data_IF_078797469807
#
_entry.id   IF_078797469807
#
_cell.length_a   1.000
_cell.length_b   1.000
_cell.length_c   1.000
_cell.angle_alpha   90.00
_cell.angle_beta   90.00
_cell.angle_gamma   90.00
#
_symmetry.space_group_name_H-M   'P 1'
#
loop_
_entity.id
_entity.type
_entity.pdbx_description
1 polymer ?
#
# COMPACT_ATOMS: atom_id res chain seq x y z
N UNK A 1 -7.23 -24.79 21.16
CA UNK A 1 -6.14 -23.90 21.14
C UNK A 1 -5.76 -22.99 21.68
N UNK A 2 -6.84 -22.14 22.75
CA UNK A 2 -6.09 -21.39 24.14
C UNK A 2 -4.93 -22.14 24.64
N UNK A 3 -5.06 -24.01 25.04
CA UNK A 3 -3.87 -24.41 25.72
C UNK A 3 -2.79 -24.13 25.04
N UNK A 4 -2.53 -24.33 23.98
CA UNK A 4 -1.81 -23.90 22.40
C UNK A 4 -1.09 -23.08 22.32
N UNK A 5 -1.88 -22.00 22.68
CA UNK A 5 -1.08 -20.28 22.55
C UNK A 5 -0.79 -19.98 24.22
N UNK A 6 -1.49 -21.00 25.33
CA UNK A 6 -0.51 -20.69 26.11
C UNK A 6 0.80 -21.33 27.01
N UNK A 7 1.09 -22.62 26.16
CA UNK A 7 1.98 -23.62 26.35
C UNK A 7 3.28 -23.21 25.21
N UNK A 8 2.89 -22.62 24.01
CA UNK A 8 4.10 -22.13 22.54
C UNK A 8 4.36 -20.89 22.53
N UNK A 9 3.82 -20.11 23.33
CA UNK A 9 4.55 -18.48 23.80
C UNK A 9 4.42 -17.77 22.53
N UNK A 10 3.60 -18.00 21.15
CA UNK A 10 3.19 -17.32 19.94
C UNK A 10 2.67 -15.92 20.10
N UNK A 11 2.62 -14.89 19.32
CA UNK A 11 2.15 -14.06 19.66
C UNK A 11 0.96 -13.74 18.52
N UNK A 12 0.95 -14.60 17.20
CA UNK A 12 -0.41 -14.57 16.63
C UNK A 12 -0.93 -15.68 15.52
N UNK A 13 -1.88 -15.55 14.96
CA UNK A 13 -2.11 -16.35 13.49
C UNK A 13 -1.83 -15.57 12.41
N UNK A 14 -1.63 -16.44 11.38
CA UNK A 14 -2.11 -16.05 9.90
C UNK A 14 -2.91 -16.89 9.36
N UNK A 15 -3.95 -16.72 8.94
CA UNK A 15 -5.30 -17.22 8.87
C UNK A 15 -5.20 -17.40 6.94
N UNK A 16 -4.50 -18.46 6.82
CA UNK A 16 -4.82 -18.78 5.36
C UNK A 16 -6.20 -19.14 5.05
N UNK A 17 -6.26 -18.77 3.22
CA UNK A 17 -7.63 -18.49 2.54
C UNK A 17 -8.91 -17.92 3.57
N UNK A 18 -8.60 -17.26 4.40
CA UNK A 18 -9.61 -16.61 5.22
C UNK A 18 -9.28 -15.33 5.11
N UNK A 19 -10.48 -14.15 5.15
CA UNK A 19 -11.06 -12.83 5.10
C UNK A 19 -11.67 -12.32 6.25
N UNK A 20 -11.91 -13.58 7.27
CA UNK A 20 -13.08 -13.45 8.44
C UNK A 20 -12.44 -13.86 9.47
N UNK A 21 -12.50 -14.04 10.70
CA UNK A 21 -12.44 -14.61 12.03
C UNK A 21 -13.49 -15.25 12.32
N UNK A 22 -13.87 -16.50 12.96
CA UNK A 22 -14.54 -17.61 13.61
C UNK A 22 -14.92 -16.70 14.63
N UNK A 23 -16.18 -16.89 15.55
CA UNK A 23 -16.74 -15.86 16.37
C UNK A 23 -15.82 -16.61 17.37
N UNK A 24 -15.27 -17.58 17.46
CA UNK A 24 -14.94 -18.65 18.31
C UNK A 24 -13.17 -17.74 18.69
N UNK A 25 -12.59 -17.19 17.39
CA UNK A 25 -11.73 -16.41 18.05
C UNK A 25 -11.57 -15.01 18.75
N UNK A 26 -12.78 -14.79 18.54
CA UNK A 26 -13.40 -13.70 19.63
C UNK A 26 -13.43 -13.63 20.90
N UNK A 27 -13.65 -14.88 21.73
CA UNK A 27 -13.16 -15.33 22.42
C UNK A 27 -11.71 -16.01 23.20
N UNK A 28 -10.88 -15.73 21.92
CA UNK A 28 -9.25 -15.92 21.84
C UNK A 28 -8.76 -14.31 22.16
N UNK A 29 -9.39 -13.48 21.84
CA UNK A 29 -8.87 -12.15 22.13
C UNK A 29 -8.81 -11.58 22.90
N UNK A 30 -10.05 -11.70 23.37
CA UNK A 30 -10.60 -11.29 24.82
C UNK A 30 -9.78 -11.85 26.00
N UNK A 31 -9.09 -13.20 25.66
CA UNK A 31 -8.76 -13.87 26.81
C UNK A 31 -7.17 -13.55 26.67
N UNK A 32 -7.04 -13.30 25.67
CA UNK A 32 -5.54 -13.15 24.99
C UNK A 32 -5.19 -11.41 24.55
N UNK A 33 -5.47 -10.45 24.61
CA UNK A 33 -5.48 -9.04 24.19
C UNK A 33 -4.49 -8.72 23.33
N UNK A 34 -2.77 -9.09 23.40
CA UNK A 34 -2.27 -8.92 22.74
C UNK A 34 -1.92 -9.81 21.64
N UNK A 35 -2.64 -11.29 21.28
CA UNK A 35 -2.81 -11.86 20.20
C UNK A 35 -3.22 -11.10 18.92
N UNK A 36 -2.31 -11.84 18.08
CA UNK A 36 -2.76 -10.88 17.11
C UNK A 36 -3.45 -12.17 15.49
N UNK A 37 -4.43 -11.27 15.17
CA UNK A 37 -4.53 -12.17 13.61
C UNK A 37 -4.59 -11.46 12.79
N UNK A 38 -3.90 -12.44 11.45
CA UNK A 38 -3.79 -11.11 10.05
C UNK A 38 -4.80 -12.29 9.15
N UNK A 39 -5.04 -11.75 8.59
CA UNK A 39 -5.75 -12.26 6.93
C UNK A 39 -5.29 -12.65 5.97
N UNK A 40 -5.72 -13.71 4.86
CA UNK A 40 -5.39 -14.30 3.92
C UNK A 40 -5.85 -12.56 2.85
N UNK A 41 -6.93 -12.54 2.85
CA UNK A 41 -8.05 -11.91 2.24
C UNK A 41 -8.27 -10.47 2.70
N UNK A 42 -8.65 -9.49 2.25
CA UNK A 42 -9.68 -8.52 2.79
C UNK A 42 -11.12 -8.45 3.48
N UNK A 43 -10.66 -7.98 5.07
CA UNK A 43 -11.95 -8.07 5.28
C UNK A 43 -13.15 -7.31 4.54
N UNK A 44 -14.64 -7.74 4.97
CA UNK A 44 -15.90 -7.10 4.03
C UNK A 44 -16.56 -6.61 5.07
N UNK A 45 -16.39 -6.66 6.32
CA UNK A 45 -17.01 -6.26 7.57
C UNK A 45 -16.46 -5.56 8.42
N UNK A 46 -16.86 -4.88 8.57
CA UNK A 46 -16.53 -3.78 9.59
C UNK A 46 -16.21 -4.29 11.04
N UNK A 47 -16.60 -5.71 11.39
CA UNK A 47 -16.27 -6.31 12.66
C UNK A 47 -15.34 -7.46 12.32
N UNK A 48 -14.87 -7.39 10.75
CA UNK A 48 -13.61 -8.94 11.17
C UNK A 48 -12.48 -7.03 10.96
N UNK A 49 -12.85 -5.94 10.26
CA UNK A 49 -11.43 -5.06 10.45
C UNK A 49 -11.27 -4.75 11.59
N UNK A 50 -12.02 -4.71 12.46
CA UNK A 50 -11.61 -4.27 14.11
C UNK A 50 -11.37 -5.79 14.66
N UNK A 51 -11.11 -6.22 14.24
CA UNK A 51 -10.51 -7.94 14.87
C UNK A 51 -9.33 -8.27 14.09
N UNK A 52 -9.27 -7.99 13.31
CA UNK A 52 -7.76 -8.33 12.56
C UNK A 52 -6.85 -7.27 12.50
N UNK A 53 -5.13 -7.63 13.22
CA UNK A 53 -4.52 -6.75 12.41
C UNK A 53 -3.66 -6.28 11.75
N UNK A 54 -3.75 -7.25 10.50
CA UNK A 54 -3.79 -6.95 9.27
C UNK A 54 -4.30 -7.87 8.25
N UNK A 55 -4.28 -7.42 7.25
CA UNK A 55 -4.62 -8.64 5.72
C UNK A 55 -3.88 -8.54 4.65
N UNK A 56 -3.61 -8.99 3.56
CA UNK A 56 -4.03 -9.49 1.93
C UNK A 56 -4.70 -8.44 1.34
N UNK A 57 -4.38 -7.61 0.12
CA UNK A 57 -4.78 -7.38 -1.30
C UNK A 57 -4.46 -8.42 -1.89
N UNK A 58 -5.14 -9.33 -2.55
CA UNK A 58 -5.02 -10.12 -3.42
C UNK A 58 -5.51 -10.04 -4.70
N UNK A 59 -4.56 -8.41 -5.22
CA UNK A 59 -4.78 -8.46 -6.35
C UNK A 59 -4.60 -9.28 -7.37
N UNK A 60 -5.10 -9.33 -8.81
CA UNK A 60 -4.11 -9.86 -9.78
C UNK A 60 -4.06 -11.46 -9.42
N UNK A 61 -5.82 -11.92 -9.68
CA UNK A 61 -6.15 -13.39 -9.53
C UNK A 61 -5.06 -14.61 -9.93
N UNK A 62 -5.04 -15.53 -9.74
CA UNK A 62 -5.05 -16.53 -10.42
C UNK A 62 -4.83 -16.24 -12.02
N UNK A 63 -5.27 -15.91 -12.76
CA UNK A 63 -5.31 -16.28 -13.76
C UNK A 63 -4.28 -15.35 -15.13
N UNK A 64 -3.62 -16.51 -15.76
CA UNK A 64 -2.27 -16.02 -16.46
C UNK A 64 -3.03 -15.07 -17.52
N UNK A 65 -1.83 -13.98 -17.22
CA UNK A 65 -2.08 -12.55 -18.24
C UNK A 65 -2.77 -11.21 -17.44
N UNK A 66 -3.53 -11.46 -16.16
CA UNK A 66 -4.27 -10.25 -15.82
C UNK A 66 -2.93 -9.22 -15.31
N UNK A 67 -3.63 -7.97 -15.87
CA UNK A 67 -2.91 -6.86 -16.06
C UNK A 67 -3.16 -5.96 -14.34
N UNK A 68 -2.73 -5.86 -13.90
CA UNK A 68 -2.73 -4.92 -12.51
C UNK A 68 -3.10 -3.67 -13.03
N UNK A 69 -4.01 -3.18 -12.78
CA UNK A 69 -4.57 -1.69 -12.87
C UNK A 69 -3.58 -1.02 -11.81
N UNK A 70 -3.39 0.09 -11.91
CA UNK A 70 -3.13 1.31 -10.57
C UNK A 70 -4.00 2.17 -10.75
N UNK A 71 -4.55 1.97 -9.27
CA UNK A 71 -5.59 2.76 -8.79
C UNK A 71 -5.60 2.88 -7.08
N UNK A 72 -6.57 3.87 -6.37
CA UNK A 72 -6.57 3.90 -5.72
C UNK A 72 -7.21 2.77 -4.63
N UNK A 73 -6.98 2.16 -3.83
CA UNK A 73 -7.35 1.56 -3.15
C UNK A 73 -8.28 2.00 -1.78
N UNK A 74 -9.64 2.01 -2.13
CA UNK A 74 -10.16 2.85 -1.01
C UNK A 74 -10.71 2.20 0.16
N UNK A 75 -10.18 0.44 0.40
CA UNK A 75 -10.64 -0.06 1.90
C UNK A 75 -8.99 0.77 2.25
N UNK A 76 -7.82 1.07 2.10
CA UNK A 76 -6.86 1.16 2.77
C UNK A 76 -7.12 2.95 2.98
N UNK A 77 -7.88 3.59 2.59
CA UNK A 77 -8.10 5.04 2.41
C UNK A 77 -8.89 5.29 3.32
N UNK A 78 -10.18 4.12 3.56
CA UNK A 78 -11.12 4.63 4.67
C UNK A 78 -10.38 3.84 6.04
N UNK A 79 -10.09 2.70 6.28
CA UNK A 79 -9.68 2.16 6.96
C UNK A 79 -8.01 1.90 7.14
N UNK A 80 -7.62 3.66 7.28
CA UNK A 80 -6.21 3.55 7.47
C UNK A 80 -5.13 3.09 8.70
N UNK A 81 -5.67 3.03 9.62
CA UNK A 81 -5.22 1.72 10.74
C UNK A 81 -5.17 0.53 10.64
N UNK A 82 -5.76 -0.08 9.80
CA UNK A 82 -6.09 -1.34 9.19
C UNK A 82 -4.47 -1.71 8.27
N UNK A 83 -3.54 -2.10 8.64
CA UNK A 83 -2.29 -2.25 7.47
C UNK A 83 -2.72 -3.41 6.27
N UNK A 84 -2.93 -3.10 5.08
CA UNK A 84 -2.69 -3.78 4.26
C UNK A 84 -1.63 -4.03 3.33
N UNK A 85 -1.70 -5.17 2.91
CA UNK A 85 -0.41 -5.56 2.20
C UNK A 85 -0.69 -6.21 0.83
N UNK A 86 -0.01 -5.64 -0.48
CA UNK A 86 -0.29 -6.42 -1.67
C UNK A 86 0.55 -7.73 -1.57
N UNK A 87 -0.16 -8.48 -2.59
CA UNK A 87 0.36 -9.78 -2.92
C UNK A 87 0.67 -10.16 -3.82
N UNK A 88 2.28 -10.46 -4.36
CA UNK A 88 3.12 -10.57 -5.51
C UNK A 88 2.77 -11.74 -5.73
N UNK A 89 2.00 -12.39 -6.67
CA UNK A 89 1.57 -13.72 -6.31
C UNK A 89 2.66 -14.54 -7.44
N UNK A 90 2.54 -15.64 -6.99
CA UNK A 90 3.58 -16.70 -7.18
C UNK A 90 3.11 -17.46 -8.94
N UNK A 91 2.33 -17.24 -9.21
CA UNK A 91 2.07 -17.48 -10.87
C UNK A 91 2.60 -17.08 -12.07
N UNK A 92 3.19 -18.11 -12.80
CA UNK A 92 3.53 -17.54 -13.97
C UNK A 92 2.96 -16.40 -14.97
N UNK A 93 3.46 -15.05 -15.41
CA UNK A 93 2.54 -14.03 -15.68
C UNK A 93 2.20 -12.91 -14.76
N UNK A 94 2.18 -12.81 -13.36
CA UNK A 94 2.03 -11.95 -12.59
C UNK A 94 2.85 -10.48 -13.13
N UNK A 95 2.47 -9.42 -13.10
CA UNK A 95 2.52 -8.33 -13.18
C UNK A 95 3.29 -7.86 -12.13
N UNK A 96 4.22 -8.44 -11.88
CA UNK A 96 5.25 -7.71 -10.70
C UNK A 96 5.62 -6.14 -10.22
N UNK A 97 5.58 -5.82 -11.84
CA UNK A 97 5.76 -4.36 -11.75
C UNK A 97 4.67 -3.83 -11.27
N UNK A 98 3.39 -4.12 -12.00
CA UNK A 98 2.46 -3.36 -11.44
C UNK A 98 2.09 -3.38 -10.05
N UNK A 99 2.31 -4.79 -9.62
CA UNK A 99 2.06 -4.72 -7.79
C UNK A 99 2.72 -3.85 -6.85
N UNK A 100 3.81 -3.41 -7.38
CA UNK A 100 5.05 -2.74 -6.66
C UNK A 100 4.44 -1.24 -6.73
N UNK A 101 4.26 -1.00 -8.01
CA UNK A 101 3.73 0.26 -8.17
C UNK A 101 2.56 0.76 -6.91
N UNK A 102 1.72 -0.19 -7.59
CA UNK A 102 0.06 0.23 -6.62
C UNK A 102 0.51 0.01 -4.89
N UNK A 103 1.49 -0.65 -4.81
CA UNK A 103 1.81 -1.08 -3.53
C UNK A 103 2.23 0.52 -2.95
N UNK A 104 3.35 1.08 -3.76
CA UNK A 104 4.09 2.54 -3.96
C UNK A 104 2.46 3.73 -3.77
N UNK A 105 1.32 3.51 -5.14
CA UNK A 105 1.26 4.55 -4.90
C UNK A 105 0.06 4.86 -4.04
N UNK A 106 -0.23 3.64 -2.83
CA UNK A 106 -1.10 3.15 -2.28
C UNK A 106 -0.86 3.30 -0.53
N UNK A 107 0.36 3.30 -0.52
CA UNK A 107 1.20 3.44 0.86
C UNK A 107 0.98 1.71 1.56
N UNK A 108 0.87 1.08 1.17
CA UNK A 108 0.42 -0.37 1.35
C UNK A 108 1.57 -1.38 1.39
N UNK A 109 1.87 -1.99 2.53
CA UNK A 109 2.96 -3.02 2.16
C UNK A 109 2.83 -4.02 1.13
N UNK A 110 3.89 -4.64 0.99
CA UNK A 110 4.37 -6.21 -0.07
C UNK A 110 4.55 -7.29 0.42
N UNK A 111 4.12 -8.16 0.38
CA UNK A 111 4.42 -9.22 0.52
C UNK A 111 5.36 -10.11 -0.40
N UNK A 112 6.67 -10.87 0.33
CA UNK A 112 7.57 -10.88 -1.14
C UNK A 112 7.25 -12.57 -1.11
N UNK A 113 7.00 -12.74 -1.96
CA UNK A 113 6.32 -14.47 -2.27
C UNK A 113 7.35 -14.74 -3.62
N UNK A 114 8.41 -15.73 -3.11
CA UNK A 114 9.23 -16.08 -4.34
C UNK A 114 9.26 -17.69 -4.26
N UNK A 115 9.08 -17.98 -3.67
CA UNK A 115 9.05 -19.84 -3.71
C UNK A 115 7.07 -20.19 -3.16
N UNK A 116 6.59 -20.60 -3.92
CA UNK A 116 5.58 -21.29 -3.54
C UNK A 116 5.25 -21.96 -4.03
N UNK A 117 4.63 -23.26 -3.19
CA UNK A 117 4.46 -24.54 -3.52
C UNK A 117 5.45 -25.22 -4.51
N UNK A 118 6.74 -25.00 -4.34
CA UNK A 118 7.99 -25.44 -4.75
C UNK A 118 8.23 -24.76 -6.66
N UNK A 119 7.55 -23.41 -7.02
CA UNK A 119 7.62 -22.68 -8.18
C UNK A 119 8.01 -21.38 -7.58
N UNK A 120 9.40 -21.72 -8.12
CA UNK A 120 10.26 -20.47 -8.00
C UNK A 120 9.92 -19.28 -8.84
N UNK A 121 9.60 -18.23 -8.25
CA UNK A 121 9.53 -16.78 -9.22
C UNK A 121 10.00 -15.73 -8.59
N UNK A 122 11.18 -15.72 -8.46
CA UNK A 122 12.28 -14.73 -8.54
C UNK A 122 11.52 -13.49 -8.65
N UNK A 123 11.99 -12.32 -7.91
CA UNK A 123 12.12 -10.60 -8.22
C UNK A 123 13.27 -10.67 -9.67
N UNK A 124 13.29 -9.73 -10.35
CA UNK A 124 14.14 -9.71 -11.15
C UNK A 124 14.98 -8.26 -10.26
N UNK A 125 16.07 -8.32 -11.26
CA UNK A 125 17.05 -7.26 -10.65
C UNK A 125 17.03 -5.56 -10.28
N UNK A 126 15.83 -5.43 -11.52
CA UNK A 126 15.17 -3.74 -11.65
C UNK A 126 14.14 -3.95 -10.70
N UNK A 127 13.52 -5.29 -10.47
CA UNK A 127 12.29 -5.21 -9.05
C UNK A 127 12.54 -5.11 -7.73
N UNK A 128 13.45 -5.82 -7.64
CA UNK A 128 14.79 -5.88 -6.17
C UNK A 128 15.10 -4.37 -5.90
N UNK A 129 15.86 -3.82 -7.11
CA UNK A 129 15.91 -2.36 -6.92
C UNK A 129 14.84 -1.73 -6.33
N UNK A 130 13.79 -2.04 -7.26
CA UNK A 130 12.31 -0.96 -6.80
C UNK A 130 11.93 -1.04 -5.22
N UNK A 131 11.75 -2.78 -5.28
CA UNK A 131 11.37 -3.09 -3.62
C UNK A 131 12.35 -2.21 -2.68
N UNK A 132 13.74 -1.80 -2.67
CA UNK A 132 14.91 -1.34 -2.12
C UNK A 132 14.06 -0.21 -1.65
N UNK A 133 14.11 0.79 -2.60
CA UNK A 133 13.71 2.62 -2.88
C UNK A 133 12.40 1.96 -2.40
N UNK A 134 11.22 1.54 -2.17
CA UNK A 134 10.21 1.61 -1.91
C UNK A 134 10.53 1.26 0.21
N UNK A 135 11.08 0.60 0.41
CA UNK A 135 11.31 0.25 1.87
C UNK A 135 11.62 1.63 1.94
N UNK A 136 12.69 1.92 1.56
CA UNK A 136 13.87 3.25 2.21
C UNK A 136 12.66 4.62 2.37
N UNK A 137 11.87 4.98 1.39
CA UNK A 137 10.85 5.37 1.39
C UNK A 137 9.87 5.22 2.73
N UNK A 138 9.46 4.20 2.63
CA UNK A 138 8.74 4.14 3.41
C UNK A 138 9.29 4.14 5.01
N UNK A 139 10.07 3.66 5.36
CA UNK A 139 11.00 3.89 6.57
C UNK A 139 10.88 5.45 6.60
N UNK A 140 11.34 6.01 6.04
CA UNK A 140 12.03 7.37 6.27
C UNK A 140 10.80 8.22 6.65
N UNK A 141 9.24 7.62 6.09
CA UNK A 141 8.18 8.89 6.15
C UNK A 141 7.19 8.03 6.63
N UNK A 142 7.91 7.08 7.56
CA UNK A 142 6.81 5.82 8.17
C UNK A 142 5.10 6.53 8.45
N UNK A 143 6.03 7.58 9.20
CA UNK A 143 4.26 8.38 10.11
C UNK A 143 3.53 9.21 9.24
N UNK A 144 3.84 9.85 7.85
CA UNK A 144 3.34 10.38 7.32
C UNK A 144 2.09 8.97 5.96
N UNK A 145 2.83 8.21 5.80
CA UNK A 145 2.44 7.31 4.61
C UNK A 145 1.69 6.50 5.69
N UNK A 146 1.81 5.60 6.67
CA UNK A 146 1.20 4.64 7.53
C UNK A 146 0.24 5.52 8.91
N UNK A 147 0.25 6.47 8.51
CA UNK A 147 -0.55 7.76 9.28
C UNK A 147 -2.23 7.37 9.21
N UNK A 148 -2.78 7.95 10.00
CA UNK A 148 -4.17 7.62 9.70
C UNK A 148 -5.44 9.05 8.75
N UNK A 149 -3.97 9.70 8.33
CA UNK A 149 -4.52 10.89 7.25
C UNK A 149 -4.11 10.97 6.11
N UNK A 150 -4.87 10.44 5.13
CA UNK A 150 -5.44 10.23 3.55
C UNK A 150 -6.01 10.57 3.02
N UNK A 151 -5.74 11.40 1.88
CA UNK A 151 -6.62 11.44 0.64
C UNK A 151 -6.69 10.40 -0.41
N UNK A 152 -7.44 10.28 -0.88
CA UNK A 152 -7.00 9.46 -2.16
C UNK A 152 -8.04 10.77 -3.28
N UNK A 153 -7.23 10.10 -5.11
CA UNK A 153 -7.44 10.50 -6.03
C UNK A 153 -7.64 12.25 -5.77
N UNK A 154 -6.25 13.04 -5.27
CA UNK A 154 -7.05 14.54 -5.25
C UNK A 154 -6.81 14.89 -6.60
N UNK A 155 -7.15 16.53 -6.92
CA UNK A 155 -7.20 17.01 -8.26
C UNK A 155 -5.85 16.83 -8.41
N UNK A 156 -5.88 16.11 -10.18
CA UNK A 156 -4.63 16.80 -10.54
C UNK A 156 -4.74 17.85 -12.01
N UNK A 157 -3.72 18.55 -11.65
CA UNK A 157 -3.67 20.15 -13.27
C UNK A 157 -2.85 19.10 -14.40
N UNK A 158 -3.10 17.81 -14.60
CA UNK A 158 -2.51 17.33 -15.83
C UNK A 158 -3.72 16.17 -16.28
N UNK A 159 -4.36 16.09 -17.74
CA UNK A 159 -4.74 14.56 -17.66
C UNK A 159 -3.77 13.90 -17.33
N UNK A 160 -4.41 12.45 -17.55
CA UNK A 160 -3.41 11.27 -17.62
C UNK A 160 -2.65 11.20 -16.44
N UNK A 161 -3.01 11.90 -14.92
CA UNK A 161 -2.02 11.66 -13.51
C UNK A 161 -3.02 11.19 -13.08
N UNK A 162 -2.88 10.51 -12.19
CA UNK A 162 -3.91 10.21 -10.34
C UNK A 162 -3.13 10.63 -9.65
N UNK A 163 -3.27 10.84 -8.44
CA UNK A 163 -2.84 11.25 -7.15
C UNK A 163 -3.50 11.10 -6.09
N UNK A 164 -2.39 10.06 -5.01
CA UNK A 164 -3.48 10.10 -3.75
C UNK A 164 -2.16 10.93 -2.77
N UNK A 165 -2.61 11.51 -1.74
CA UNK A 165 -2.14 12.43 -0.71
C UNK A 165 -2.49 11.91 0.73
N UNK A 166 -0.73 11.35 1.11
CA UNK A 166 -0.51 11.19 2.91
C UNK A 166 -0.22 12.55 3.29
N UNK A 167 -0.90 12.44 4.68
CA UNK A 167 -0.07 13.81 5.63
C UNK A 167 -0.36 13.34 7.32
N UNK A 168 0.58 14.19 8.05
CA UNK A 168 0.68 13.92 9.32
C UNK A 168 0.14 15.17 9.92
N UNK A 169 -0.05 14.86 11.33
CA UNK A 169 -0.66 16.24 12.24
C UNK A 169 0.40 17.38 12.01
N UNK A 170 1.34 16.70 11.60
CA UNK A 170 2.81 18.20 11.44
C UNK A 170 2.53 19.03 10.44
N UNK A 171 1.07 18.58 9.35
CA UNK A 171 0.95 18.85 8.37
C UNK A 171 2.21 18.27 7.17
N UNK A 172 3.17 17.40 7.00
CA UNK A 172 3.92 17.39 6.24
C UNK A 172 3.26 16.61 5.17
N UNK A 173 3.23 16.74 4.12
CA UNK A 173 2.61 16.03 2.86
C UNK A 173 3.53 15.16 2.25
N UNK A 174 2.70 13.93 1.70
CA UNK A 174 3.55 12.85 0.73
C UNK A 174 2.70 13.01 -0.98
N UNK A 175 2.98 13.18 -1.62
CA UNK A 175 1.78 12.91 -2.93
C UNK A 175 2.61 12.06 -3.62
N UNK A 176 1.52 10.40 -3.67
CA UNK A 176 1.83 9.57 -4.51
C UNK A 176 1.14 9.63 -5.97
N UNK A 177 1.95 10.35 -7.46
CA UNK A 177 1.52 10.49 -8.57
C UNK A 177 1.74 9.49 -9.63
N UNK A 178 1.16 9.06 -10.11
CA UNK A 178 1.00 8.06 -11.22
C UNK A 178 1.00 8.81 -12.28
N UNK A 179 1.38 8.94 -13.40
CA UNK A 179 0.85 9.16 -14.90
C UNK A 179 0.99 7.72 -15.22
N UNK A 180 -0.32 7.37 -15.90
CA UNK A 180 -1.10 6.20 -16.39
C UNK A 180 -1.06 6.34 -18.24
N UNK A 181 -0.77 7.32 -18.62
CA UNK A 181 -0.42 7.32 -20.20
C UNK A 181 1.48 7.20 -20.44
N UNK A 182 1.41 6.89 -21.51
CA UNK A 182 3.01 5.95 -21.66
C UNK A 182 3.65 7.67 -22.17
N UNK A 183 2.95 8.64 -22.55
CA UNK A 183 3.66 10.14 -22.89
C UNK A 183 4.38 10.53 -21.48
N UNK A 184 5.03 11.42 -22.06
CA UNK A 184 5.64 12.55 -21.21
C UNK A 184 4.71 13.53 -20.34
N UNK A 185 4.26 13.66 -19.52
CA UNK A 185 3.56 14.90 -19.26
C UNK A 185 4.35 15.68 -18.78
N UNK A 186 4.20 17.56 -19.33
CA UNK A 186 4.99 18.61 -18.84
C UNK A 186 3.87 19.51 -18.56
N UNK A 187 4.01 20.55 -17.76
CA UNK A 187 3.48 21.55 -17.09
C UNK A 187 3.48 21.38 -15.33
N UNK A 188 2.54 21.79 -14.85
CA UNK A 188 1.99 21.56 -13.29
C UNK A 188 0.92 20.19 -13.57
N UNK A 189 1.50 19.19 -12.04
CA UNK A 189 1.01 18.24 -11.70
C UNK A 189 -0.31 18.51 -11.01
N UNK A 190 0.15 18.66 -10.08
CA UNK A 190 -0.82 18.88 -8.96
C UNK A 190 -0.47 20.69 -8.02
N UNK A 191 -1.77 21.19 -7.60
CA UNK A 191 -2.13 21.92 -6.61
C UNK A 191 -1.27 21.61 -5.42
N UNK A 192 -0.47 22.93 -4.85
CA UNK A 192 0.28 22.56 -3.00
C UNK A 192 -0.01 24.27 -2.99
N UNK A 193 -0.59 23.63 -1.89
CA UNK A 193 -0.84 24.99 -0.74
C UNK A 193 0.68 25.59 -0.56
N UNK A 194 0.67 27.05 -0.61
CA UNK A 194 1.86 27.76 -0.19
C UNK A 194 2.80 27.13 0.84
N UNK A 195 3.51 26.05 0.80
CA UNK A 195 3.93 25.20 1.61
C UNK A 195 5.68 25.43 1.73
N UNK A 196 6.39 25.29 2.49
CA UNK A 196 7.70 26.62 3.00
C UNK A 196 8.77 25.31 2.41
N UNK A 197 8.51 24.35 2.25
CA UNK A 197 9.95 23.17 1.72
C UNK A 197 9.47 22.07 1.57
N UNK A 198 9.56 21.82 0.03
CA UNK A 198 9.18 20.50 -0.65
C UNK A 198 10.33 19.86 -0.99
N UNK A 199 10.59 18.54 -0.58
CA UNK A 199 11.67 17.50 -1.36
C UNK A 199 11.07 16.41 -2.17
N UNK A 200 11.44 17.04 -3.90
CA UNK A 200 10.77 15.82 -4.73
C UNK A 200 11.82 14.31 -4.50
N UNK A 201 10.81 12.93 -4.22
CA UNK A 201 11.71 11.75 -4.53
C UNK A 201 10.94 11.09 -5.22
N UNK A 202 11.47 10.20 -6.72
CA UNK A 202 11.25 9.71 -7.40
C UNK A 202 11.40 7.99 -7.07
N UNK A 203 10.55 7.27 -7.24
CA UNK A 203 10.86 5.74 -6.64
C UNK A 203 10.95 4.93 -7.96
N UNK A 204 9.87 5.45 -8.95
CA UNK A 204 9.55 4.67 -10.03
C UNK A 204 9.92 5.49 -11.37
N UNK A 205 10.05 5.25 -12.45
CA UNK A 205 9.75 6.42 -13.56
C UNK A 205 11.01 6.59 -14.31
N UNK A 206 10.78 7.32 -15.59
CA UNK A 206 12.38 7.87 -16.50
C UNK A 206 12.37 8.98 -15.64
N UNK A 207 13.71 9.47 -15.61
CA UNK A 207 13.96 10.71 -15.48
C UNK A 207 13.46 11.65 -15.56
N UNK A 208 13.08 12.48 -14.59
CA UNK A 208 11.92 13.36 -14.91
C UNK A 208 12.59 15.02 -13.90
N UNK A 209 12.78 16.05 -14.76
CA UNK A 209 12.64 16.95 -14.37
C UNK A 209 11.88 17.83 -13.26
N UNK A 210 11.59 17.01 -12.23
CA UNK A 210 10.15 17.82 -11.59
C UNK A 210 10.77 19.27 -10.57
N UNK A 211 10.01 20.43 -11.13
CA UNK A 211 10.31 21.65 -10.76
C UNK A 211 9.66 21.85 -10.07
N UNK A 212 9.57 22.36 -8.71
CA UNK A 212 8.82 23.42 -7.82
C UNK A 212 8.84 24.54 -8.12
N UNK A 213 7.40 25.28 -8.66
CA UNK A 213 6.78 26.50 -9.10
C UNK A 213 6.23 27.10 -7.84
N UNK A 214 6.45 28.11 -7.39
CA UNK A 214 5.52 28.77 -6.57
C UNK A 214 4.25 29.64 -7.51
N UNK A 215 3.29 28.78 -7.17
CA UNK A 215 2.08 29.56 -7.49
C UNK A 215 1.79 30.98 -7.12
N UNK A 216 1.97 32.51 -7.57
CA UNK A 216 1.46 33.01 -7.08
C UNK A 216 0.18 33.04 -6.67
N UNK A 217 -0.39 33.29 -5.52
CA UNK A 217 -1.85 33.61 -5.34
C UNK A 217 -1.96 34.17 -6.50
N UNK A 218 -3.33 33.83 -7.18
CA UNK A 218 -4.25 34.98 -8.12
C UNK A 218 -5.28 35.53 -6.82
N UNK A 219 -5.05 36.91 -6.44
CA UNK A 219 -6.11 37.61 -5.93
C UNK A 219 -7.24 37.47 -6.43
N UNK A 220 -8.09 36.90 -6.06
CA UNK A 220 -9.83 36.89 -6.72
C UNK A 220 -10.39 37.88 -6.32
#
# INVERSE_FOLDING_TARGET
LEDFIAKTNIDGFFLDTMSSLPDSFITIQKKFPSFEFASEGTPKEQRQIEQLTSSWDQIGDIRRNYKVEIEANMFRFVFPEHPLNMVSRWSVGSDKDSIIKRAAFNGMGLVIWQDVFGVWLPFNNKQKQQIKKLKNVFNKYHNIIFGSNSVPLIETLSNGLICNQFYNDNNQKIFAIYNFTNKSIKGPLVALEPIVKTKIQQIFGIKTNLQIKKIKKINT
#
